data_IF_799397125520
#
_entry.id   IF_799397125520
#
_cell.length_a   1.000
_cell.length_b   1.000
_cell.length_c   1.000
_cell.angle_alpha   90.00
_cell.angle_beta   90.00
_cell.angle_gamma   90.00
#
_symmetry.space_group_name_H-M   'P 1'
#
loop_
_entity.id
_entity.type
_entity.pdbx_description
1 polymer ?
#
# COMPACT_ATOMS: atom_id res chain seq x y z
N UNK A 1 16.44 -0.75 12.88
CA UNK A 1 15.01 -1.39 12.64
C UNK A 1 14.91 -2.04 11.38
N UNK A 2 14.38 -3.35 11.03
CA UNK A 2 14.48 -3.83 9.78
C UNK A 2 13.05 -4.30 9.63
N UNK A 3 13.09 -3.99 8.08
CA UNK A 3 11.48 -3.93 7.74
C UNK A 3 11.67 -5.01 6.28
N UNK A 4 10.17 -5.50 6.49
CA UNK A 4 9.44 -6.80 5.37
C UNK A 4 8.71 -5.84 4.54
N UNK A 5 9.71 -5.80 2.95
CA UNK A 5 8.61 -5.28 1.99
C UNK A 5 7.80 -6.68 1.12
N UNK A 6 6.49 -6.40 1.11
CA UNK A 6 5.93 -7.42 0.17
C UNK A 6 5.90 -6.99 -1.76
N UNK A 7 6.34 -7.12 -2.33
CA UNK A 7 6.44 -7.12 -3.57
C UNK A 7 5.84 -7.76 -4.62
N UNK A 8 4.95 -6.95 -5.56
CA UNK A 8 4.20 -8.01 -6.46
C UNK A 8 2.96 -7.16 -6.82
N UNK A 9 2.30 -7.91 -8.22
CA UNK A 9 1.43 -7.34 -8.93
C UNK A 9 0.10 -7.27 -7.47
N UNK A 10 -0.70 -6.51 -8.66
CA UNK A 10 -2.06 -6.24 -7.36
C UNK A 10 -3.19 -7.66 -7.78
N UNK A 11 -3.68 -8.25 -6.77
CA UNK A 11 -4.09 -9.33 -6.85
C UNK A 11 -3.29 -10.67 -6.19
N UNK A 12 -1.95 -10.20 -6.15
CA UNK A 12 -1.16 -11.56 -6.16
C UNK A 12 -1.09 -12.18 -4.72
N UNK A 13 -2.25 -11.45 -3.41
CA UNK A 13 -2.44 -12.14 -2.24
C UNK A 13 -1.59 -11.09 -1.31
N UNK A 14 -0.75 -10.40 -1.60
CA UNK A 14 0.35 -9.47 -0.63
C UNK A 14 0.03 -9.03 0.59
N UNK A 15 -1.30 -8.44 0.67
CA UNK A 15 -2.04 -7.95 1.72
C UNK A 15 -2.61 -9.20 2.51
N UNK A 16 -3.05 -10.27 2.06
CA UNK A 16 -3.53 -11.71 3.13
C UNK A 16 -2.15 -12.23 3.53
N UNK A 17 -0.66 -12.33 2.54
CA UNK A 17 0.18 -12.68 3.41
C UNK A 17 0.71 -11.71 4.53
N UNK A 18 0.83 -10.57 3.96
CA UNK A 18 0.95 -9.53 5.17
C UNK A 18 0.97 -9.96 6.86
N UNK A 19 -0.93 -9.84 6.73
CA UNK A 19 -1.86 -9.90 8.12
C UNK A 19 -0.81 -11.13 8.27
N UNK A 20 -1.04 -12.38 7.96
CA UNK A 20 -0.21 -13.59 8.64
C UNK A 20 1.12 -13.71 9.01
N UNK A 21 1.61 -12.89 8.29
CA UNK A 21 3.11 -12.77 8.80
C UNK A 21 3.36 -11.44 9.92
N UNK A 22 2.69 -10.46 9.93
CA UNK A 22 2.52 -9.43 10.93
C UNK A 22 2.17 -9.82 12.11
N UNK A 23 0.60 -11.13 12.30
CA UNK A 23 0.74 -12.18 13.66
C UNK A 23 2.02 -12.47 13.84
N UNK A 24 2.27 -13.84 12.79
CA UNK A 24 3.40 -14.50 13.48
C UNK A 24 4.78 -13.62 13.84
N UNK A 25 5.05 -12.29 13.21
CA UNK A 25 6.34 -12.12 13.28
C UNK A 25 6.21 -10.93 14.48
N UNK A 26 5.07 -10.51 15.03
CA UNK A 26 4.93 -9.24 15.70
C UNK A 26 5.58 -7.82 14.79
N UNK A 27 4.79 -7.90 13.94
CA UNK A 27 5.08 -6.49 13.47
C UNK A 27 4.20 -5.86 12.93
N UNK A 28 3.86 -4.87 12.94
CA UNK A 28 3.11 -3.88 11.91
C UNK A 28 2.58 -3.79 10.93
N UNK A 29 1.74 -3.83 10.49
CA UNK A 29 1.10 -4.13 8.77
C UNK A 29 0.77 -2.90 8.00
N UNK A 30 1.27 -2.15 7.29
CA UNK A 30 1.48 -1.17 6.62
C UNK A 30 1.11 -1.50 5.28
N UNK A 31 0.00 -0.88 4.34
CA UNK A 31 -0.56 -0.85 3.22
C UNK A 31 0.14 0.90 2.87
N UNK A 32 0.63 0.68 1.76
CA UNK A 32 1.47 1.88 0.96
C UNK A 32 -0.17 2.69 0.46
N UNK A 33 -0.87 2.18 -0.51
CA UNK A 33 -1.88 2.48 -1.37
C UNK A 33 -2.51 3.19 0.30
N UNK A 34 -3.07 2.09 1.32
CA UNK A 34 -3.83 3.33 2.19
C UNK A 34 -3.71 4.44 2.61
N UNK A 35 -2.15 4.56 2.86
CA UNK A 35 -1.35 5.60 3.99
C UNK A 35 -1.67 6.46 2.74
N UNK A 36 -1.30 5.92 1.29
CA UNK A 36 -1.03 7.88 0.03
C UNK A 36 -2.55 7.80 0.32
N UNK A 37 -3.67 6.91 0.41
CA UNK A 37 -5.01 7.63 0.17
C UNK A 37 -5.82 8.68 1.04
N UNK A 38 -4.97 8.42 2.49
CA UNK A 38 -5.45 8.84 4.20
C UNK A 38 -4.69 10.54 3.92
N UNK A 39 -3.91 10.15 3.34
CA UNK A 39 -2.82 12.03 2.82
C UNK A 39 -3.55 12.39 2.11
N UNK A 40 -3.71 11.80 0.94
CA UNK A 40 -4.49 12.59 0.22
C UNK A 40 -5.58 12.72 0.08
N UNK A 41 -6.45 12.23 1.08
CA UNK A 41 -8.19 12.41 1.15
C UNK A 41 -8.81 11.79 0.14
N UNK A 42 -8.57 10.93 -0.64
CA UNK A 42 -8.89 10.72 -1.96
C UNK A 42 -9.01 9.27 -2.23
N UNK A 43 -9.89 8.17 -2.23
CA UNK A 43 -9.03 6.65 -2.97
C UNK A 43 -8.10 6.54 -3.91
N UNK A 44 -7.57 5.51 -3.65
CA UNK A 44 -6.59 4.95 -5.14
C UNK A 44 -7.58 5.49 -6.29
N UNK A 45 -8.37 4.66 -6.48
CA UNK A 45 -9.41 4.70 -7.58
C UNK A 45 -9.86 6.20 -7.91
N UNK A 46 -10.29 7.21 -7.17
CA UNK A 46 -10.48 8.68 -7.71
C UNK A 46 -8.93 9.24 -7.56
N UNK A 47 -7.77 9.13 -7.21
CA UNK A 47 -6.32 9.58 -7.83
C UNK A 47 -6.38 9.26 -9.01
N UNK A 48 -6.41 7.77 -9.14
CA UNK A 48 -6.37 8.04 -10.42
C UNK A 48 -7.66 8.65 -11.89
N UNK A 49 -8.73 8.66 -11.71
CA UNK A 49 -9.55 9.12 -12.00
C UNK A 49 -9.63 10.77 -12.01
N UNK A 50 -9.16 11.51 -10.96
CA UNK A 50 -8.63 13.09 -10.93
C UNK A 50 -7.16 13.45 -11.01
N UNK A 51 -6.41 12.97 -10.62
CA UNK A 51 -5.12 13.18 -10.68
C UNK A 51 -4.06 12.66 -11.65
N UNK A 52 -4.58 11.25 -11.85
CA UNK A 52 -3.87 10.45 -13.22
C UNK A 52 -3.01 9.63 -12.47
N UNK A 53 -2.54 8.52 -13.29
CA UNK A 53 -1.65 6.99 -12.29
C UNK A 53 -0.55 8.47 -12.04
N UNK A 54 0.07 9.01 -12.79
CA UNK A 54 1.51 9.27 -12.71
C UNK A 54 1.48 10.11 -11.41
N UNK A 55 0.69 10.43 -11.15
CA UNK A 55 0.70 11.29 -9.73
C UNK A 55 0.29 10.81 -8.36
N UNK A 56 -0.37 9.40 -8.44
CA UNK A 56 0.04 8.51 -7.72
C UNK A 56 1.42 7.87 -7.34
N UNK A 57 2.31 7.41 -8.52
CA UNK A 57 3.28 6.80 -8.41
C UNK A 57 4.23 8.02 -8.17
N UNK A 58 3.85 9.48 -8.38
CA UNK A 58 4.81 10.45 -7.12
C UNK A 58 4.71 10.39 -5.97
N UNK A 59 3.31 10.17 -5.52
CA UNK A 59 3.17 9.81 -3.61
C UNK A 59 3.98 8.74 -3.36
N UNK A 60 4.51 7.32 -3.84
CA UNK A 60 4.76 6.18 -3.31
C UNK A 60 6.57 6.54 -3.63
N UNK A 61 6.89 8.31 -3.90
CA UNK A 61 8.27 8.10 -3.45
C UNK A 61 8.51 8.92 -2.11
#
# INVERSE_FOLDING_TARGET
MQHLVLIGFMGSGKSSLAQELGLALKLEVLDTDMIISERVGLSVREIFEELGEDNFRMFER
#
